data_IF_831471538157
#
_entry.id   IF_831471538157
#
_cell.length_a   1.000
_cell.length_b   1.000
_cell.length_c   1.000
_cell.angle_alpha   90.00
_cell.angle_beta   90.00
_cell.angle_gamma   90.00
#
_symmetry.space_group_name_H-M   'P 1'
#
loop_
_entity.id
_entity.type
_entity.pdbx_description
1 polymer ?
#
# COMPACT_ATOMS: atom_id res chain seq x y z
N UNK A 1 12.06 -0.43 18.62
CA UNK A 1 12.02 0.35 17.68
C UNK A 1 12.16 -0.90 16.19
N UNK A 2 11.14 -1.00 15.13
CA UNK A 2 11.55 -1.09 14.20
C UNK A 2 12.79 -1.40 13.76
N UNK A 3 13.55 -3.02 13.21
CA UNK A 3 14.51 -3.21 12.57
C UNK A 3 14.50 -3.24 11.16
N UNK A 4 13.18 -3.43 10.79
CA UNK A 4 13.71 -3.81 9.01
C UNK A 4 12.64 -3.41 8.70
N UNK A 5 12.41 -3.38 6.87
CA UNK A 5 11.78 -2.27 6.43
C UNK A 5 11.47 -3.01 5.28
N UNK A 6 10.11 -4.19 4.97
CA UNK A 6 10.08 -4.85 3.65
C UNK A 6 8.77 -3.30 2.70
N UNK A 7 9.49 -3.51 1.77
CA UNK A 7 8.76 -2.27 0.78
C UNK A 7 7.88 -3.06 -0.49
N UNK A 8 6.57 -3.17 -0.66
CA UNK A 8 5.88 -3.94 -2.03
C UNK A 8 5.34 -2.86 -2.86
N UNK A 9 6.26 -2.96 -3.93
CA UNK A 9 5.15 -2.32 -5.08
C UNK A 9 4.52 -3.12 -6.26
N UNK A 10 3.09 -3.33 -6.26
CA UNK A 10 2.40 -3.79 -7.20
C UNK A 10 2.52 -2.71 -8.93
N UNK A 11 2.93 -3.40 -9.82
CA UNK A 11 3.24 -3.25 -11.23
C UNK A 11 2.10 -3.78 -12.11
N UNK A 12 1.70 -3.17 -12.89
CA UNK A 12 0.80 -3.71 -14.22
C UNK A 12 0.86 -2.91 -15.05
N UNK A 13 1.77 -3.20 -16.59
CA UNK A 13 2.33 -2.68 -17.45
C UNK A 13 2.64 -1.28 -17.42
N UNK A 14 3.92 -1.40 -16.12
CA UNK A 14 4.49 -0.10 -15.98
C UNK A 14 5.84 0.52 -16.27
N UNK A 15 5.68 -0.66 -17.67
CA UNK A 15 7.84 -0.65 -18.35
C UNK A 15 8.14 0.72 -18.60
N UNK A 16 7.01 1.95 -18.74
CA UNK A 16 7.49 3.27 -19.30
C UNK A 16 8.09 4.25 -18.05
N UNK A 17 7.56 3.87 -16.92
CA UNK A 17 7.48 4.81 -15.67
C UNK A 17 8.13 3.90 -14.78
N UNK A 18 8.25 2.91 -14.26
CA UNK A 18 8.69 1.95 -12.96
C UNK A 18 10.52 2.45 -12.85
N UNK A 19 10.85 2.08 -13.73
CA UNK A 19 12.43 2.50 -14.33
C UNK A 19 12.73 3.74 -12.97
N UNK A 20 12.45 4.91 -13.81
CA UNK A 20 12.53 6.48 -12.82
C UNK A 20 11.95 6.12 -11.39
N UNK A 21 11.06 5.08 -11.18
CA UNK A 21 10.34 5.62 -9.38
C UNK A 21 10.92 4.33 -8.97
N UNK A 22 11.95 3.18 -9.36
CA UNK A 22 12.60 2.51 -8.02
C UNK A 22 14.03 3.36 -8.31
N UNK A 23 14.95 4.02 -9.56
CA UNK A 23 15.55 5.00 -9.44
C UNK A 23 15.50 5.98 -8.10
N UNK A 24 13.72 6.32 -7.90
CA UNK A 24 13.55 7.77 -7.13
C UNK A 24 14.15 6.82 -5.63
N UNK A 25 13.36 5.76 -5.79
CA UNK A 25 13.42 5.03 -4.46
C UNK A 25 14.44 4.49 -3.98
N UNK A 26 15.59 4.07 -4.44
CA UNK A 26 17.02 3.23 -4.33
C UNK A 26 17.84 4.95 -4.06
N UNK A 27 17.39 5.45 -4.38
CA UNK A 27 18.20 6.72 -4.52
C UNK A 27 17.53 7.40 -2.64
N UNK A 28 16.70 7.27 -2.71
CA UNK A 28 16.22 8.01 -1.21
C UNK A 28 16.65 6.69 -0.19
N UNK A 29 16.53 5.48 -0.75
CA UNK A 29 16.77 4.72 0.48
C UNK A 29 18.55 4.35 0.79
N UNK A 30 19.61 4.80 0.00
CA UNK A 30 20.65 4.90 0.10
C UNK A 30 20.87 6.55 1.26
N UNK A 31 20.40 7.46 0.91
CA UNK A 31 20.57 8.95 1.02
C UNK A 31 19.85 9.07 2.52
N UNK A 32 18.49 8.30 3.04
CA UNK A 32 17.99 9.09 4.23
C UNK A 32 18.76 8.70 5.22
N UNK A 33 18.49 10.24 5.92
CA UNK A 33 18.82 10.16 6.94
C UNK A 33 18.74 8.92 8.33
N UNK A 34 19.74 8.94 9.28
CA UNK A 34 19.93 7.94 10.26
C UNK A 34 18.84 8.09 11.22
N UNK A 35 17.83 7.41 11.34
CA UNK A 35 17.01 7.09 12.68
C UNK A 35 15.15 7.39 11.66
N UNK A 36 15.40 7.95 10.27
CA UNK A 36 14.67 7.38 9.37
C UNK A 36 13.80 6.67 8.83
N UNK A 37 14.44 5.62 8.96
CA UNK A 37 14.29 4.33 8.02
C UNK A 37 15.11 3.36 8.74
N UNK A 38 14.51 2.00 9.04
CA UNK A 38 15.52 0.56 9.32
C UNK A 38 16.61 0.50 8.74
N UNK A 39 17.91 -0.03 9.26
CA UNK A 39 18.93 -0.61 8.52
C UNK A 39 18.45 -1.34 7.45
N UNK A 40 17.71 -2.28 8.05
CA UNK A 40 17.44 -3.45 6.62
C UNK A 40 16.04 -3.13 5.99
N UNK A 41 16.50 -3.84 5.04
CA UNK A 41 15.42 -3.09 3.92
C UNK A 41 15.29 -4.21 3.02
N UNK A 42 13.83 -4.76 2.42
CA UNK A 42 13.30 -5.25 1.34
C UNK A 42 12.65 -4.64 0.01
N UNK A 43 12.64 -4.34 -0.75
CA UNK A 43 12.16 -4.18 -2.13
C UNK A 43 11.56 -4.97 -2.81
N UNK A 44 10.36 -5.33 -3.26
CA UNK A 44 9.52 -6.18 -3.80
C UNK A 44 8.43 -5.81 -4.84
N UNK A 45 9.03 -6.06 -6.19
CA UNK A 45 7.90 -5.57 -7.44
C UNK A 45 7.09 -6.79 -7.48
N UNK A 46 5.71 -6.62 -7.47
CA UNK A 46 4.86 -7.90 -7.39
C UNK A 46 3.80 -7.24 -8.92
N UNK A 47 4.58 -7.92 -10.06
CA UNK A 47 3.94 -8.07 -11.41
C UNK A 47 3.08 -8.62 -11.70
N UNK A 48 1.89 -8.06 -11.62
CA UNK A 48 0.46 -8.56 -12.06
C UNK A 48 0.04 -9.05 -13.01
N UNK A 49 0.99 -9.90 -14.03
CA UNK A 49 0.58 -10.21 -15.12
C UNK A 49 0.81 -9.60 -16.42
N UNK A 50 2.18 -8.49 -16.08
CA UNK A 50 2.08 -7.86 -17.28
C UNK A 50 2.62 -7.96 -19.00
N UNK A 51 1.83 -7.87 -19.60
CA UNK A 51 2.18 -8.02 -21.24
C UNK A 51 3.30 -7.09 -21.88
N UNK A 52 3.63 -6.22 -21.17
CA UNK A 52 4.88 -5.36 -21.87
C UNK A 52 6.38 -5.67 -20.87
N UNK A 53 7.26 -4.94 -20.92
CA UNK A 53 8.22 -4.88 -20.73
C UNK A 53 8.44 -5.37 -19.36
N UNK A 54 7.66 -4.75 -17.91
CA UNK A 54 7.71 -4.31 -17.31
C UNK A 54 8.68 -5.18 -16.26
N UNK A 55 8.50 -7.01 -16.49
CA UNK A 55 9.01 -7.92 -15.48
C UNK A 55 10.27 -7.96 -16.10
N UNK A 56 10.92 -7.06 -17.23
CA UNK A 56 12.10 -7.69 -17.67
C UNK A 56 12.95 -6.30 -17.15
N UNK A 57 12.22 -5.12 -17.46
CA UNK A 57 13.09 -4.32 -16.65
C UNK A 57 13.55 -4.24 -15.58
N UNK A 58 12.63 -5.05 -14.67
CA UNK A 58 12.70 -5.43 -13.08
C UNK A 58 14.41 -6.01 -12.95
N UNK A 59 14.11 -7.54 -13.95
CA UNK A 59 15.84 -8.26 -13.93
C UNK A 59 17.04 -7.50 -14.12
N UNK A 60 16.43 -6.43 -15.23
CA UNK A 60 17.79 -5.54 -15.91
C UNK A 60 18.23 -4.53 -14.99
N UNK A 61 17.65 -4.58 -13.41
CA UNK A 61 18.23 -3.39 -12.88
C UNK A 61 19.52 -4.17 -11.79
N UNK A 62 20.25 -3.11 -11.82
CA UNK A 62 21.61 -3.62 -10.92
C UNK A 62 21.35 -4.01 -9.67
N UNK A 63 20.58 -3.90 -9.38
CA UNK A 63 20.45 -4.28 -7.64
C UNK A 63 19.30 -5.49 -7.47
N UNK A 64 18.65 -5.73 -8.39
CA UNK A 64 17.92 -7.48 -9.04
C UNK A 64 18.82 -8.50 -8.25
N UNK A 65 18.08 -9.20 -7.12
CA UNK A 65 18.87 -10.52 -6.85
C UNK A 65 17.52 -11.60 -6.89
N UNK A 66 18.12 -12.42 -8.27
CA UNK A 66 17.08 -13.66 -8.44
C UNK A 66 16.38 -14.21 -7.03
N UNK A 67 17.39 -15.02 -6.11
CA UNK A 67 17.03 -15.45 -4.49
C UNK A 67 16.29 -14.36 -3.52
N UNK A 68 15.61 -13.25 -4.52
CA UNK A 68 15.24 -12.45 -3.56
C UNK A 68 14.45 -11.32 -2.55
N UNK A 69 13.65 -11.95 -1.91
CA UNK A 69 12.73 -10.85 -1.24
C UNK A 69 13.49 -10.84 0.54
N UNK A 70 14.93 -11.05 0.75
CA UNK A 70 15.63 -11.18 2.05
C UNK A 70 16.14 -9.71 2.00
N UNK A 71 15.92 -9.13 3.11
CA UNK A 71 16.36 -8.06 3.77
C UNK A 71 18.25 -7.78 3.58
N UNK A 72 18.00 -6.75 3.38
CA UNK A 72 19.44 -6.48 3.03
C UNK A 72 19.72 -4.86 3.71
N UNK A 73 20.91 -4.37 3.64
CA UNK A 73 21.21 -3.15 3.85
C UNK A 73 20.67 -1.99 3.40
N UNK A 74 20.36 -0.80 4.00
CA UNK A 74 19.71 0.14 3.51
C UNK A 74 20.61 0.59 2.24
N UNK A 75 21.38 1.10 2.62
CA UNK A 75 23.12 1.40 1.70
C UNK A 75 23.28 0.41 0.50
N UNK A 76 22.47 -0.53 0.43
CA UNK A 76 23.06 -1.28 -0.62
C UNK A 76 21.69 -3.01 -0.92
N UNK A 77 20.36 -1.75 -1.29
CA UNK A 77 19.49 -2.67 -0.87
C UNK A 77 19.14 -3.61 -2.53
N UNK A 78 18.74 -4.45 -1.99
CA UNK A 78 18.23 -5.60 -3.26
C UNK A 78 16.58 -5.54 -3.56
N UNK A 79 16.29 -5.42 -4.64
CA UNK A 79 15.22 -5.54 -5.72
C UNK A 79 14.79 -7.13 -5.82
N UNK A 80 13.66 -7.92 -5.30
CA UNK A 80 12.95 -8.65 -5.61
C UNK A 80 11.86 -8.85 -6.92
N UNK A 81 11.62 -9.69 -7.37
CA UNK A 81 10.17 -9.69 -8.18
C UNK A 81 10.00 -11.04 -8.11
N UNK A 82 8.44 -10.71 -7.68
CA UNK A 82 7.77 -11.64 -7.63
C UNK A 82 6.28 -11.35 -8.81
N UNK A 83 5.94 -12.77 -9.98
CA UNK A 83 5.13 -12.50 -10.99
C UNK A 83 4.00 -13.24 -10.81
N UNK A 84 2.68 -12.65 -10.46
CA UNK A 84 1.52 -13.15 -10.12
C UNK A 84 0.98 -13.27 -11.49
N UNK A 85 -0.17 -14.40 -11.55
CA UNK A 85 -1.53 -14.34 -12.73
C UNK A 85 -2.46 -13.19 -12.52
N UNK A 86 -2.71 -12.05 -13.70
CA UNK A 86 -3.42 -11.17 -13.49
C UNK A 86 -4.84 -11.24 -12.82
N UNK A 87 -4.96 -10.47 -11.91
CA UNK A 87 -6.07 -10.38 -10.93
C UNK A 87 -6.71 -9.30 -10.30
N UNK A 88 -5.32 -8.00 -10.53
CA UNK A 88 -5.91 -6.70 -10.29
C UNK A 88 -5.00 -6.33 -8.60
N UNK A 89 -4.45 -4.60 -8.45
CA UNK A 89 -3.98 -4.15 -7.75
C UNK A 89 -3.92 -4.82 -6.45
N UNK A 90 -4.96 -5.11 -5.57
CA UNK A 90 -5.17 -5.84 -4.60
C UNK A 90 -5.11 -7.23 -4.29
N UNK A 91 -4.99 -7.83 -5.82
CA UNK A 91 -4.34 -9.28 -5.28
C UNK A 91 -2.73 -8.95 -5.60
N UNK A 92 -2.16 -8.35 -6.48
CA UNK A 92 -0.66 -8.06 -6.34
C UNK A 92 -0.54 -8.15 -5.15
N UNK A 93 -0.92 -6.61 -4.52
CA UNK A 93 -0.56 -6.10 -3.21
C UNK A 93 -0.78 -7.19 -2.03
N UNK A 94 -1.85 -7.79 -2.02
CA UNK A 94 -2.08 -9.28 -0.91
C UNK A 94 -0.82 -9.81 -1.29
N UNK A 95 -0.56 -10.34 -2.16
CA UNK A 95 0.53 -11.32 -2.80
C UNK A 95 2.01 -11.03 -2.08
N UNK A 96 2.35 -9.55 -2.33
CA UNK A 96 3.41 -9.33 -1.92
C UNK A 96 3.41 -8.89 -0.81
N UNK A 97 2.36 -8.68 0.09
CA UNK A 97 2.45 -8.33 1.71
C UNK A 97 2.47 -9.75 2.37
N UNK A 98 1.94 -10.43 1.69
CA UNK A 98 2.21 -12.05 2.18
C UNK A 98 3.55 -12.68 2.27
N UNK A 99 4.49 -11.91 1.37
CA UNK A 99 5.69 -12.59 0.94
C UNK A 99 6.42 -12.02 1.47
N UNK A 100 6.88 -11.01 1.84
CA UNK A 100 7.58 -9.68 1.67
C UNK A 100 8.12 -9.77 3.31
N UNK A 101 9.32 -10.06 3.62
CA UNK A 101 9.90 -9.87 4.79
C UNK A 101 10.65 -8.16 5.46
N UNK A 102 10.21 -8.21 6.72
CA UNK A 102 10.31 -6.72 7.53
C UNK A 102 9.39 -6.56 9.17
N UNK A 103 9.76 -6.45 9.76
CA UNK A 103 9.13 -5.73 11.08
C UNK A 103 8.38 -5.16 10.42
N UNK A 104 8.21 -4.06 9.70
CA UNK A 104 7.41 -3.29 8.94
C UNK A 104 7.23 -3.42 7.47
N UNK A 105 5.83 -3.17 7.32
CA UNK A 105 5.70 -3.82 5.72
C UNK A 105 4.73 -2.73 4.94
N UNK A 106 5.23 -2.04 4.40
CA UNK A 106 4.39 -1.30 3.79
C UNK A 106 4.35 -1.05 2.06
N UNK A 107 3.19 -0.97 1.55
CA UNK A 107 3.01 -1.03 0.16
C UNK A 107 2.91 0.16 -0.29
N UNK A 108 3.32 1.12 -1.20
CA UNK A 108 3.51 2.18 -2.70
C UNK A 108 3.03 1.56 -3.66
N UNK A 109 2.59 2.90 -4.39
CA UNK A 109 1.77 2.80 -5.71
C UNK A 109 3.51 2.83 -6.59
N UNK A 110 3.68 1.71 -7.31
CA UNK A 110 4.59 1.82 -8.41
C UNK A 110 4.90 3.41 -9.37
N UNK A 111 4.21 4.12 -9.38
CA UNK A 111 4.46 5.25 -9.77
C UNK A 111 4.94 6.58 -8.83
N UNK A 112 5.22 6.08 -7.49
CA UNK A 112 5.41 7.25 -6.74
C UNK A 112 4.87 8.22 -6.66
N UNK A 113 3.64 8.24 -6.86
CA UNK A 113 2.67 9.27 -6.39
C UNK A 113 2.74 10.23 -4.96
N UNK A 114 2.92 9.34 -3.82
CA UNK A 114 3.40 9.68 -3.03
C UNK A 114 4.99 9.18 -2.87
N UNK A 115 6.03 10.22 -2.83
CA UNK A 115 7.37 10.42 -2.57
C UNK A 115 7.76 9.79 -1.99
N UNK A 116 9.81 8.61 -2.14
CA UNK A 116 9.25 7.75 -0.63
C UNK A 116 10.44 8.42 0.22
N UNK A 117 10.43 9.73 0.60
CA UNK A 117 10.39 10.61 1.73
C UNK A 117 9.83 10.53 2.39
N UNK A 118 8.45 10.01 2.40
CA UNK A 118 7.29 10.01 3.24
C UNK A 118 7.19 8.25 3.84
N UNK A 119 8.51 7.63 3.45
CA UNK A 119 8.33 5.90 4.30
C UNK A 119 8.29 6.61 5.76
N UNK A 120 9.91 7.52 5.79
CA UNK A 120 9.80 7.47 7.66
C UNK A 120 8.85 8.15 8.41
N UNK A 121 7.87 8.44 7.95
CA UNK A 121 6.45 8.66 8.55
C UNK A 121 5.50 7.51 9.20
N UNK A 122 5.50 6.90 8.06
CA UNK A 122 4.48 5.74 8.29
C UNK A 122 5.70 4.88 9.23
N UNK A 123 6.78 4.63 9.19
CA UNK A 123 7.66 3.46 10.33
C UNK A 123 7.24 4.28 11.27
N UNK A 124 7.91 5.37 11.48
CA UNK A 124 7.41 6.17 13.01
C UNK A 124 5.97 5.73 13.39
N UNK A 125 5.03 5.79 13.22
CA UNK A 125 3.79 5.85 13.06
C UNK A 125 3.51 4.35 13.70
N UNK A 126 3.95 3.50 13.12
CA UNK A 126 4.33 1.92 13.02
C UNK A 126 4.64 1.74 14.23
N UNK A 127 5.52 2.31 15.11
CA UNK A 127 6.01 2.46 16.14
C UNK A 127 5.15 2.32 17.74
N UNK A 128 4.12 2.77 17.16
CA UNK A 128 2.85 3.14 18.15
C UNK A 128 1.62 2.45 17.74
N UNK A 129 1.32 2.40 16.61
CA UNK A 129 -0.12 1.68 15.71
C UNK A 129 0.30 0.36 15.00
N UNK A 130 -0.53 -0.64 14.97
CA UNK A 130 -0.65 -1.46 14.03
C UNK A 130 -0.31 -1.16 12.25
N UNK A 131 -1.10 -0.87 12.34
CA UNK A 131 -1.88 0.24 10.85
C UNK A 131 -1.40 1.50 10.83
N UNK A 132 -0.33 1.86 9.74
CA UNK A 132 -0.39 3.03 9.31
C UNK A 132 -1.12 3.63 7.49
N UNK A 133 -1.84 4.55 7.93
CA UNK A 133 -2.36 5.07 6.42
C UNK A 133 -2.26 6.16 6.15
N UNK A 134 -1.82 6.51 4.86
CA UNK A 134 -1.24 7.49 4.35
C UNK A 134 -2.70 7.85 4.01
N UNK A 135 -2.71 9.63 4.02
CA UNK A 135 -3.66 10.33 4.01
C UNK A 135 -3.30 11.56 2.80
N UNK A 136 -3.96 11.64 1.75
CA UNK A 136 -3.92 12.84 0.99
C UNK A 136 -4.57 14.23 1.86
N UNK A 137 -5.20 14.08 2.50
CA UNK A 137 -5.68 15.18 3.06
C UNK A 137 -4.82 15.22 4.53
N UNK A 138 -4.75 16.73 4.37
CA UNK A 138 -3.60 17.33 5.47
C UNK A 138 -4.09 18.13 6.42
N UNK A 139 -3.47 17.76 7.46
CA UNK A 139 -4.49 18.73 9.05
C UNK A 139 -4.76 19.55 9.26
N UNK A 140 -4.81 20.40 8.06
CA UNK A 140 -5.57 22.10 7.89
C UNK A 140 -6.61 21.73 7.03
N UNK A 141 -6.90 20.46 6.90
CA UNK A 141 -8.18 20.16 5.76
C UNK A 141 -7.74 20.09 4.35
N UNK A 142 -6.45 20.55 3.88
CA UNK A 142 -6.07 20.58 2.46
C UNK A 142 -6.51 19.67 2.08
N UNK A 143 -6.73 19.37 0.34
CA UNK A 143 -6.48 17.85 -0.09
C UNK A 143 -5.62 18.17 -1.56
N UNK A 144 -4.76 17.36 -1.13
CA UNK A 144 -4.15 17.11 -2.22
C UNK A 144 -4.40 16.72 -3.94
N UNK A 145 -5.63 16.39 -3.56
CA UNK A 145 -6.27 15.77 -5.13
C UNK A 145 -6.82 16.89 -5.83
N UNK A 146 -6.60 18.16 -4.93
CA UNK A 146 -7.82 19.74 -5.52
C UNK A 146 -7.28 19.70 -7.22
N UNK A 147 -6.12 19.60 -7.88
CA UNK A 147 -5.74 19.74 -8.62
C UNK A 147 -7.01 18.68 -9.90
N UNK A 148 -6.79 17.78 -9.35
CA UNK A 148 -8.26 16.75 -10.16
C UNK A 148 -9.61 17.28 -11.22
N UNK A 149 -9.60 16.89 -12.08
CA UNK A 149 -10.95 17.07 -12.89
C UNK A 149 -12.26 16.95 -11.46
N UNK A 150 -13.06 18.34 -11.80
CA UNK A 150 -14.26 18.31 -10.89
C UNK A 150 -15.04 17.14 -11.25
N UNK A 151 -15.76 16.70 -12.09
CA UNK A 151 -15.99 15.62 -12.06
C UNK A 151 -15.35 14.01 -11.46
N UNK A 152 -14.55 13.79 -10.85
CA UNK A 152 -13.69 12.47 -10.52
C UNK A 152 -13.36 12.88 -9.09
N UNK A 153 -13.47 14.34 -8.97
CA UNK A 153 -13.61 14.75 -7.39
C UNK A 153 -14.54 14.51 -7.10
N UNK A 154 -16.00 15.03 -7.46
CA UNK A 154 -17.07 14.56 -7.04
C UNK A 154 -17.74 13.16 -7.18
N UNK A 155 -17.53 12.46 -8.05
CA UNK A 155 -17.23 10.32 -8.26
C UNK A 155 -16.74 10.12 -6.76
N UNK A 156 -15.30 10.82 -6.45
CA UNK A 156 -14.39 10.37 -5.16
C UNK A 156 -14.97 10.88 -3.84
N UNK A 157 -15.84 11.86 -4.09
CA UNK A 157 -16.54 12.13 -2.64
C UNK A 157 -17.38 11.26 -2.30
N UNK A 158 -18.65 11.14 -3.28
CA UNK A 158 -19.81 10.12 -3.27
C UNK A 158 -19.48 8.85 -2.92
N UNK A 159 -18.35 7.73 -3.54
CA UNK A 159 -17.52 7.00 -2.30
C UNK A 159 -17.11 6.87 -1.45
N UNK A 160 -16.30 7.85 -1.21
CA UNK A 160 -15.80 8.34 0.18
C UNK A 160 -16.82 8.12 1.40
N UNK A 161 -17.87 8.73 0.91
CA UNK A 161 -18.89 9.25 1.80
C UNK A 161 -19.88 7.55 2.44
N UNK A 162 -20.07 7.27 0.88
CA UNK A 162 -20.83 6.10 1.03
C UNK A 162 -19.56 4.22 1.62
N UNK A 163 -18.62 4.84 1.57
CA UNK A 163 -17.65 3.52 2.36
C UNK A 163 -17.21 4.24 3.66
N UNK A 164 -17.43 5.62 4.24
CA UNK A 164 -17.50 5.95 5.30
C UNK A 164 -18.59 5.50 6.37
N UNK A 165 -19.87 5.73 5.64
CA UNK A 165 -20.88 5.51 5.95
C UNK A 165 -21.41 3.67 6.30
N UNK A 166 -20.49 2.75 5.55
CA UNK A 166 -20.97 2.02 5.36
C UNK A 166 -19.79 0.83 6.11
N UNK A 167 -18.72 1.41 5.92
CA UNK A 167 -17.35 0.51 6.02
C UNK A 167 -16.25 0.66 7.07
N UNK A 168 -15.60 2.18 6.74
CA UNK A 168 -14.65 2.66 7.60
C UNK A 168 -14.94 3.49 8.50
N UNK A 169 -15.85 4.10 8.66
CA UNK A 169 -16.09 4.89 9.50
C UNK A 169 -15.35 6.59 9.24
N UNK A 170 -14.67 6.77 10.35
CA UNK A 170 -13.81 7.99 10.18
C UNK A 170 -12.95 8.12 9.67
N UNK A 171 -12.05 7.23 8.98
CA UNK A 171 -11.16 6.97 7.61
C UNK A 171 -11.56 7.88 6.42
N UNK A 172 -11.21 9.26 6.48
CA UNK A 172 -11.62 10.44 5.53
C UNK A 172 -10.73 9.88 4.20
N UNK A 173 -9.29 9.43 4.05
CA UNK A 173 -8.83 8.92 2.45
C UNK A 173 -9.27 7.51 3.17
N UNK A 174 -9.03 5.92 2.03
CA UNK A 174 -9.55 4.99 2.33
C UNK A 174 -8.44 4.71 0.99
N UNK A 175 -8.60 5.64 -0.17
CA UNK A 175 -7.60 4.81 -1.25
C UNK A 175 -6.42 5.75 -1.55
N UNK A 176 -5.45 5.97 -0.32
CA UNK A 176 -4.28 6.02 -0.45
C UNK A 176 -3.59 4.84 -0.79
N UNK A 177 -2.56 4.84 -1.70
CA UNK A 177 -1.97 3.81 -2.55
C UNK A 177 -0.62 4.07 -1.26
N UNK A 178 -0.50 4.12 -0.35
CA UNK A 178 0.48 4.40 0.47
C UNK A 178 -0.03 3.93 1.74
N UNK A 179 0.48 2.90 2.89
CA UNK A 179 -0.07 2.10 3.45
C UNK A 179 1.14 0.92 4.29
N UNK A 180 1.41 1.59 5.40
CA UNK A 180 2.32 0.52 6.33
C UNK A 180 1.17 -0.57 7.35
N UNK A 181 1.82 -1.52 8.04
CA UNK A 181 1.29 -2.65 8.67
C UNK A 181 2.75 -3.01 9.18
N UNK A 182 2.40 -3.18 10.77
CA UNK A 182 3.37 -4.59 11.67
C UNK A 182 2.90 -5.48 10.76
N UNK A 183 4.47 -6.90 10.90
CA UNK A 183 4.40 -7.84 10.33
C UNK A 183 3.38 -8.58 10.08
N UNK A 184 2.91 -8.53 11.94
CA UNK A 184 1.97 -9.52 12.60
C UNK A 184 0.61 -9.21 11.54
N UNK A 185 0.46 -7.88 11.84
CA UNK A 185 -1.33 -7.64 11.50
C UNK A 185 -0.96 -7.49 9.72
N UNK A 186 -0.37 -7.23 8.68
CA UNK A 186 -0.34 -7.33 7.77
C UNK A 186 -0.69 -9.47 7.19
N UNK A 187 -0.13 -10.18 7.88
CA UNK A 187 -0.11 -11.45 7.66
C UNK A 187 -1.32 -11.93 8.33
N UNK A 188 -1.94 -11.19 9.42
CA UNK A 188 -3.79 -11.86 9.66
C UNK A 188 -4.33 -11.25 8.31
N UNK A 189 -3.79 -9.55 8.42
CA UNK A 189 -5.65 -8.62 7.44
C UNK A 189 -5.43 -9.10 6.16
N UNK A 190 -4.10 -9.49 5.35
CA UNK A 190 -3.71 -9.76 3.74
C UNK A 190 -4.17 -10.83 3.86
N UNK A 191 -4.10 -12.24 4.99
CA UNK A 191 -4.67 -13.65 4.73
C UNK A 191 -6.16 -13.61 4.75
N UNK A 192 -6.73 -12.79 5.65
CA UNK A 192 -7.99 -12.30 5.17
C UNK A 192 -8.81 -11.60 4.13
N UNK A 193 -8.23 -10.81 3.63
CA UNK A 193 -8.43 -10.13 2.35
C UNK A 193 -9.51 -10.47 1.16
N UNK A 194 -10.71 -10.36 1.36
CA UNK A 194 -11.29 -11.35 0.00
C UNK A 194 -11.79 -10.49 -1.08
N UNK A 195 -11.86 -9.00 -1.10
CA UNK A 195 -11.74 -7.88 -2.18
C UNK A 195 -10.06 -7.82 -2.97
N UNK A 196 -10.58 -8.42 -4.06
CA UNK A 196 -9.49 -7.79 -4.84
C UNK A 196 -8.75 -7.00 -5.81
N UNK A 197 -10.68 -5.97 -6.00
CA UNK A 197 -10.36 -4.81 -6.57
C UNK A 197 -10.02 -3.92 -6.52
N UNK A 198 -10.03 -2.55 -6.79
CA UNK A 198 -10.16 -1.05 -6.69
C UNK A 198 -10.18 -0.86 -5.21
N UNK A 199 -11.56 -1.81 -4.54
CA UNK A 199 -11.81 -1.50 -2.98
C UNK A 199 -11.21 -2.33 -2.17
N UNK A 200 -9.89 -2.91 -2.57
CA UNK A 200 -9.58 -3.56 -1.91
C UNK A 200 -8.93 -2.81 -0.06
N UNK A 201 -8.10 -1.80 -0.36
CA UNK A 201 -8.14 -0.82 0.26
C UNK A 201 -9.25 -0.19 1.37
N UNK A 202 -10.47 -0.45 1.13
CA UNK A 202 -11.72 -0.60 2.07
C UNK A 202 -11.78 -1.61 2.81
N UNK A 203 -11.29 -2.83 1.87
CA UNK A 203 -11.78 -3.85 3.08
C UNK A 203 -10.80 -4.25 3.75
N UNK A 204 -9.15 -3.23 3.64
CA UNK A 204 -8.63 -3.53 4.52
C UNK A 204 -8.82 -3.16 5.88
N UNK A 205 -9.29 -1.69 5.78
CA UNK A 205 -9.81 -0.96 6.62
C UNK A 205 -10.67 -1.37 7.11
N UNK A 206 -12.14 -2.11 6.74
CA UNK A 206 -12.68 -2.85 7.34
C UNK A 206 -12.00 -3.84 8.58
N UNK A 207 -11.43 -4.85 7.72
CA UNK A 207 -10.75 -5.71 8.94
C UNK A 207 -10.22 -5.16 9.91
N UNK A 208 -9.23 -4.42 9.84
CA UNK A 208 -8.19 -3.55 10.95
C UNK A 208 -9.08 -3.03 11.95
N UNK A 209 -10.20 -2.65 11.50
CA UNK A 209 -11.45 -2.19 12.92
C UNK A 209 -11.94 -3.51 12.84
N UNK A 210 -12.27 -4.49 12.16
CA UNK A 210 -13.73 -5.66 12.97
C UNK A 210 -12.02 -6.53 13.57
N UNK A 211 -10.58 -6.51 13.97
CA UNK A 211 -9.90 -7.04 14.18
C UNK A 211 -9.38 -5.86 15.57
N UNK A 212 -9.61 -5.17 15.61
CA UNK A 212 -9.13 -4.42 16.58
C UNK A 212 -7.70 -3.68 16.79
N UNK A 213 -7.20 -3.98 15.74
CA UNK A 213 -6.02 -3.20 15.24
C UNK A 213 -5.94 -1.40 15.55
N UNK A 214 -5.19 -0.83 16.18
CA UNK A 214 -4.80 0.30 16.34
C UNK A 214 -4.27 1.06 15.31
N UNK A 215 -5.03 2.13 14.50
CA UNK A 215 -4.57 2.75 12.93
C UNK A 215 -4.28 4.42 13.33
N UNK A 216 -2.85 4.51 12.31
CA UNK A 216 -2.71 5.77 12.56
C UNK A 216 -2.93 6.52 11.23
N UNK A 217 -3.18 7.52 11.57
CA UNK A 217 -3.35 8.01 9.74
C UNK A 217 -2.22 9.03 9.93
N UNK A 218 -1.49 9.00 8.68
CA UNK A 218 -0.71 9.81 8.41
C UNK A 218 -0.84 10.94 7.35
N UNK A 219 -0.34 12.08 6.94
CA UNK A 219 -0.59 12.76 6.56
C UNK A 219 0.78 12.58 4.88
N UNK A 220 0.49 12.34 3.74
CA UNK A 220 1.46 12.48 3.41
C UNK A 220 1.52 13.37 2.25
N UNK A 221 2.68 13.67 1.69
CA UNK A 221 2.83 14.36 0.51
C UNK A 221 2.23 13.72 -0.89
N UNK A 222 1.77 13.88 -1.91
CA UNK A 222 0.84 13.15 -3.01
C UNK A 222 0.75 14.21 -4.69
N UNK A 223 1.56 13.76 -5.15
CA UNK A 223 1.20 14.45 -6.32
C UNK A 223 1.08 13.20 -7.50
N UNK A 224 -0.29 14.11 -8.40
CA UNK A 224 -0.62 13.20 -9.69
C UNK A 224 0.26 13.17 -10.10
N UNK A 225 1.10 11.95 -10.73
CA UNK A 225 1.97 11.47 -11.96
C UNK A 225 1.26 11.25 -13.01
N UNK A 226 1.50 12.17 -14.54
CA UNK A 226 0.68 11.74 -15.79
C UNK A 226 1.01 10.38 -16.38
N UNK A 227 -0.11 9.74 -17.07
CA UNK A 227 -0.20 8.27 -17.17
C UNK A 227 -1.43 7.72 -16.46
N UNK A 228 -1.75 7.98 -14.79
CA UNK A 228 -3.05 7.54 -14.48
C UNK A 228 -4.51 6.84 -15.58
N UNK A 229 -4.08 5.68 -15.43
CA UNK A 229 -4.70 4.62 -16.42
C UNK A 229 -6.04 4.25 -15.96
N UNK A 230 -6.92 4.87 -14.91
CA UNK A 230 -7.72 4.51 -13.98
C UNK A 230 -9.04 5.31 -14.92
N UNK A 231 -9.83 4.93 -15.77
CA UNK A 231 -11.18 5.10 -16.93
C UNK A 231 -12.19 5.16 -16.09
N UNK A 232 -13.23 6.49 -15.98
CA UNK A 232 -14.38 5.83 -15.38
C UNK A 232 -15.01 4.80 -16.43
N UNK A 233 -15.62 3.91 -15.99
CA UNK A 233 -16.46 2.97 -17.04
C UNK A 233 -17.50 2.99 -15.82
N UNK A 234 -18.93 2.77 -16.21
CA UNK A 234 -20.06 2.33 -15.73
C UNK A 234 -20.14 0.66 -15.20
N UNK A 235 -19.77 -0.25 -16.13
CA UNK A 235 -19.20 -1.39 -15.25
C UNK A 235 -18.17 -1.22 -13.95
N UNK A 236 -17.11 -0.67 -13.91
CA UNK A 236 -16.83 -0.81 -12.67
C UNK A 236 -17.40 0.19 -11.40
N UNK A 237 -18.26 1.06 -11.92
CA UNK A 237 -19.40 1.80 -11.12
C UNK A 237 -20.07 0.86 -10.16
N UNK A 238 -20.79 0.03 -10.99
CA UNK A 238 -21.56 -1.12 -10.43
C UNK A 238 -20.62 -2.23 -9.70
N UNK A 239 -19.57 -2.64 -9.82
CA UNK A 239 -18.76 -3.40 -9.56
C UNK A 239 -18.15 -2.94 -8.17
N UNK A 240 -17.62 -1.81 -7.90
CA UNK A 240 -17.40 -1.00 -6.90
C UNK A 240 -18.28 -0.74 -5.74
N UNK A 241 -19.83 -0.45 -5.99
CA UNK A 241 -20.61 -0.41 -5.52
C UNK A 241 -21.38 -1.81 -4.55
N UNK A 242 -20.90 -2.98 -5.63
CA UNK A 242 -21.03 -4.46 -5.18
C UNK A 242 -20.27 -4.95 -3.88
N UNK A 243 -19.30 -4.00 -4.61
CA UNK A 243 -17.97 -4.71 -3.85
C UNK A 243 -18.12 -3.81 -2.31
N UNK A 244 -18.70 -2.67 -2.11
CA UNK A 244 -18.76 -2.19 -0.66
C UNK A 244 -19.64 -2.63 0.28
N UNK A 245 -20.68 -2.98 -1.22
CA UNK A 245 -21.91 -3.73 0.21
C UNK A 245 -21.51 -5.27 0.19
N UNK A 246 -20.64 -5.99 -0.23
CA UNK A 246 -20.75 -7.53 -0.01
C UNK A 246 -19.20 -7.25 1.14
N UNK A 247 -18.54 -6.21 1.40
CA UNK A 247 -17.41 -5.91 2.42
C UNK A 247 -17.72 -6.29 3.88
N UNK A 248 -19.26 -6.19 4.68
CA UNK A 248 -19.63 -6.83 5.61
C UNK A 248 -20.14 -8.12 5.88
N UNK A 249 -20.78 -8.81 4.76
CA UNK A 249 -21.50 -10.16 4.60
C UNK A 249 -19.86 -10.82 4.63
N UNK A 250 -19.47 -10.60 3.79
CA UNK A 250 -17.80 -11.67 3.55
C UNK A 250 -17.47 -11.74 4.78
N UNK A 251 -17.24 -10.58 5.70
CA UNK A 251 -16.66 -10.72 6.90
C UNK A 251 -17.48 -10.88 7.99
N UNK A 252 -18.73 -11.22 8.29
CA UNK A 252 -19.56 -11.35 9.05
C UNK A 252 -18.67 -11.94 10.24
N UNK A 253 -18.44 -13.16 10.20
CA UNK A 253 -17.47 -14.27 11.10
C UNK A 253 -15.93 -13.93 11.24
N UNK A 254 -15.58 -12.50 11.23
CA UNK A 254 -14.10 -11.94 11.71
C UNK A 254 -14.46 -11.44 13.60
N UNK A 255 -13.93 -11.89 13.95
CA UNK A 255 -13.50 -12.01 15.41
C UNK A 255 -12.19 -11.07 15.67
N UNK A 256 -12.35 -10.02 16.67
CA UNK A 256 -11.29 -9.27 17.15
C UNK A 256 -9.85 -9.89 16.98
N UNK A 257 -8.99 -9.54 17.04
CA UNK A 257 -7.55 -10.09 17.52
C UNK A 257 -7.43 -10.54 18.69
N UNK A 258 -6.68 -11.48 19.06
CA UNK A 258 -5.83 -11.86 20.76
C UNK A 258 -5.31 -10.29 20.68
N UNK A 259 -5.34 -10.01 21.55
CA UNK A 259 -4.63 -9.16 22.20
C UNK A 259 -3.54 -9.83 22.93
N UNK A 260 -2.06 -9.28 22.07
CA UNK A 260 -0.79 -9.90 22.50
C UNK A 260 -0.70 -9.16 23.85
N UNK A 261 -0.74 -9.56 24.45
CA UNK A 261 -0.26 -8.96 26.08
C UNK A 261 1.18 -8.11 25.61
N UNK A 262 0.89 -6.43 25.65
CA UNK A 262 2.43 -6.02 25.69
C UNK A 262 2.68 -5.87 26.82
N UNK A 263 3.53 -7.13 27.20
CA UNK A 263 4.54 -7.72 28.03
C UNK A 263 5.33 -8.61 28.11
N UNK A 264 6.24 -8.47 27.15
CA UNK A 264 7.37 -9.05 26.88
C UNK A 264 8.83 -8.10 26.30
N UNK A 265 9.30 -7.34 27.61
CA UNK A 265 10.38 -7.04 27.88
C UNK A 265 11.39 -6.54 26.50
#
# INVERSE_FOLDING_TARGET
MLSSLGIVLPAYNEESRLWSALDELFEYLCSAPSGDLPELVSVLVVDDGSTDGTAALVRARPEFAAEGFALSRRDCPKLGLLTVPHGGKGSAVRAGMLVADGDALVFADADMATPPDQLGKLVRALETADVALGSRIQPDGSDMRATQPRFRRLVGRMFRVAAQLWVTGPVKDTQCGFKGFRRAAARDLFGRLRIRSIVFDVDLIYLARRRGYRMAIVPVNWADRRGSRMRARPKLALRVAWDLVRIRFVHRGVKRAPRESAAAE
#
